data_IF_550099241992
#
_entry.id   IF_550099241992
#
_cell.length_a   1.000
_cell.length_b   1.000
_cell.length_c   1.000
_cell.angle_alpha   90.00
_cell.angle_beta   90.00
_cell.angle_gamma   90.00
#
_symmetry.space_group_name_H-M   'P 1'
#
loop_
_entity.id
_entity.type
_entity.pdbx_description
1 polymer ?
#
# COMPACT_ATOMS: atom_id res chain seq x y z
N UNK A 1 -27.39 -0.60 -24.00
CA UNK A 1 -26.49 -0.45 -22.69
C UNK A 1 -24.87 -0.01 -23.01
N UNK A 2 -24.96 1.13 -22.12
CA UNK A 2 -23.86 2.46 -22.29
C UNK A 2 -22.64 1.79 -22.00
N UNK A 3 -21.73 2.04 -22.61
CA UNK A 3 -19.83 1.50 -22.09
C UNK A 3 -19.52 1.79 -21.16
N UNK A 4 -20.17 2.35 -20.11
CA UNK A 4 -20.27 2.54 -18.28
C UNK A 4 -20.24 1.21 -18.24
N UNK A 5 -21.68 0.58 -17.94
CA UNK A 5 -22.05 -0.76 -17.23
C UNK A 5 -21.58 -2.28 -17.86
N UNK A 6 -20.69 -2.03 -18.80
CA UNK A 6 -20.49 -3.25 -19.94
C UNK A 6 -18.93 -3.40 -18.94
N UNK A 7 -18.25 -2.10 -18.77
CA UNK A 7 -16.69 -1.97 -17.98
C UNK A 7 -17.29 -2.15 -16.55
N UNK A 8 -18.31 -2.47 -16.24
CA UNK A 8 -18.23 -2.31 -14.13
C UNK A 8 -18.30 -3.97 -14.01
N UNK A 9 -19.32 -4.21 -15.29
CA UNK A 9 -19.54 -5.88 -14.98
C UNK A 9 -18.41 -6.20 -15.14
N UNK A 10 -17.42 -6.00 -16.63
CA UNK A 10 -16.20 -6.82 -16.76
C UNK A 10 -15.40 -6.74 -15.73
N UNK A 11 -14.66 -5.68 -14.74
CA UNK A 11 -14.05 -5.38 -13.54
C UNK A 11 -14.77 -6.62 -12.68
N UNK A 12 -15.88 -6.06 -12.12
CA UNK A 12 -16.24 -6.90 -11.22
C UNK A 12 -16.30 -8.74 -12.11
N UNK A 13 -16.40 -9.55 -12.84
CA UNK A 13 -15.97 -10.36 -13.38
C UNK A 13 -14.43 -11.09 -13.32
N UNK A 14 -13.56 -9.84 -13.89
CA UNK A 14 -12.11 -10.06 -13.46
C UNK A 14 -11.83 -10.01 -12.42
N UNK A 15 -12.41 -9.40 -10.90
CA UNK A 15 -11.92 -9.62 -9.59
C UNK A 15 -12.66 -10.76 -9.23
N UNK A 16 -13.74 -11.12 -10.01
CA UNK A 16 -14.38 -12.76 -8.93
C UNK A 16 -13.58 -13.62 -9.49
N UNK A 17 -12.77 -13.47 -10.91
CA UNK A 17 -11.94 -14.48 -11.84
C UNK A 17 -11.08 -14.65 -10.82
N UNK A 18 -10.14 -13.09 -10.53
CA UNK A 18 -9.12 -13.29 -9.62
C UNK A 18 -8.98 -13.50 -8.44
N UNK A 19 -10.16 -13.14 -7.57
CA UNK A 19 -10.26 -14.33 -6.67
C UNK A 19 -10.17 -15.93 -6.08
N UNK A 20 -11.51 -16.51 -7.85
CA UNK A 20 -11.56 -18.02 -8.02
C UNK A 20 -10.05 -18.21 -8.08
N UNK A 21 -9.35 -17.46 -8.83
CA UNK A 21 -8.03 -18.55 -9.71
C UNK A 21 -6.88 -18.18 -8.27
N UNK A 22 -7.01 -17.35 -7.44
CA UNK A 22 -6.61 -16.74 -6.25
C UNK A 22 -6.82 -18.21 -5.27
N UNK A 23 -8.24 -18.34 -4.91
CA UNK A 23 -8.86 -19.47 -4.64
C UNK A 23 -8.25 -21.23 -5.44
N UNK A 24 -8.50 -21.32 -6.55
CA UNK A 24 -7.88 -22.44 -7.31
C UNK A 24 -6.63 -22.66 -7.17
N UNK A 25 -4.93 -21.83 -6.61
CA UNK A 25 -3.94 -21.57 -6.70
C UNK A 25 -3.55 -22.20 -5.46
N UNK A 26 -4.13 -21.03 -4.64
CA UNK A 26 -3.98 -21.30 -2.75
C UNK A 26 -3.80 -22.06 -2.13
N UNK A 27 -4.81 -23.71 -2.46
CA UNK A 27 -4.95 -24.59 -2.04
C UNK A 27 -4.81 -26.17 -3.22
N UNK A 28 -3.57 -25.62 -3.46
CA UNK A 28 -2.78 -27.41 -3.95
C UNK A 28 -2.59 -27.82 -2.84
N UNK A 29 -3.04 -29.44 -3.18
CA UNK A 29 -2.36 -30.45 -1.80
C UNK A 29 -0.84 -30.26 -2.35
N UNK A 30 -0.62 -29.99 -1.22
CA UNK A 30 0.69 -29.98 -0.76
C UNK A 30 1.16 -29.49 0.73
N UNK A 31 2.50 -29.16 0.39
CA UNK A 31 2.91 -28.24 1.67
C UNK A 31 3.17 -27.06 1.38
N UNK A 32 2.65 -26.00 2.36
CA UNK A 32 2.36 -24.75 1.99
C UNK A 32 3.99 -23.92 2.30
N UNK A 33 4.57 -22.76 1.39
CA UNK A 33 6.02 -22.22 1.08
C UNK A 33 5.75 -21.84 2.36
N UNK A 34 7.50 -20.63 2.84
CA UNK A 34 7.50 -20.40 3.57
C UNK A 34 6.70 -18.97 4.07
N UNK A 35 6.88 -18.56 5.28
CA UNK A 35 6.72 -17.21 5.23
C UNK A 35 7.06 -15.62 4.77
N UNK A 36 6.92 -14.83 4.06
CA UNK A 36 7.34 -13.85 3.21
C UNK A 36 8.80 -13.49 4.63
N UNK A 37 9.86 -13.17 3.76
CA UNK A 37 11.16 -12.36 4.78
C UNK A 37 11.11 -10.77 4.74
N UNK A 38 10.05 -10.34 3.88
CA UNK A 38 10.02 -8.80 3.59
C UNK A 38 8.22 -8.68 3.23
N UNK A 39 8.10 -7.10 3.70
CA UNK A 39 6.68 -7.17 3.07
C UNK A 39 6.93 -5.54 2.65
N UNK A 40 6.31 -5.13 1.26
CA UNK A 40 5.40 -3.43 1.07
C UNK A 40 4.66 -3.72 1.55
N UNK A 41 4.47 -2.91 2.84
CA UNK A 41 3.51 -2.25 3.51
C UNK A 41 2.72 -1.09 3.15
N UNK A 42 3.58 0.14 2.54
CA UNK A 42 2.82 1.25 2.34
C UNK A 42 3.64 2.02 1.38
N UNK A 43 3.29 3.14 1.26
CA UNK A 43 1.69 3.53 1.09
C UNK A 43 1.15 3.36 0.70
N UNK A 44 -0.30 3.63 0.62
CA UNK A 44 -1.40 3.19 -0.76
C UNK A 44 -0.93 4.67 -1.64
N UNK A 45 -1.09 4.22 -3.08
CA UNK A 45 -1.08 5.38 -4.06
C UNK A 45 0.33 5.78 -4.01
N UNK A 46 1.65 5.61 -3.82
CA UNK A 46 2.95 6.16 -3.79
C UNK A 46 3.61 5.03 -4.00
N UNK A 47 3.72 4.50 -5.53
CA UNK A 47 4.33 3.99 -6.20
C UNK A 47 4.93 2.44 -6.17
N UNK A 48 3.76 1.67 -5.16
CA UNK A 48 4.50 0.64 -4.54
C UNK A 48 4.09 -0.63 -5.89
N UNK A 49 3.20 0.08 -6.69
CA UNK A 49 2.85 -1.39 -7.61
C UNK A 49 4.36 -1.68 -8.75
N UNK A 50 5.13 -0.42 -8.93
CA UNK A 50 5.81 -0.33 -9.49
C UNK A 50 7.06 -0.96 -8.70
N UNK A 51 7.49 -0.59 -7.57
CA UNK A 51 8.21 -1.26 -6.76
C UNK A 51 7.88 -2.66 -6.57
N UNK A 52 6.97 -3.43 -6.05
CA UNK A 52 6.32 -4.64 -6.31
C UNK A 52 6.95 -5.37 -7.90
N UNK A 53 6.49 -4.99 -8.52
CA UNK A 53 7.45 -5.13 -10.07
C UNK A 53 8.78 -5.17 -10.43
N UNK A 54 9.49 -4.40 -9.56
CA UNK A 54 11.08 -3.81 -9.66
C UNK A 54 11.68 -5.07 -8.73
N UNK A 55 11.08 -5.21 -7.37
CA UNK A 55 11.36 -6.45 -6.76
C UNK A 55 11.26 -7.77 -6.96
N UNK A 56 10.03 -7.60 -7.95
CA UNK A 56 9.62 -9.51 -8.50
C UNK A 56 10.75 -9.67 -9.91
N UNK A 57 11.48 -8.85 -10.67
CA UNK A 57 12.45 -8.44 -11.43
C UNK A 57 13.62 -9.51 -10.60
N UNK A 58 13.73 -9.16 -9.41
CA UNK A 58 15.51 -9.67 -9.00
C UNK A 58 15.06 -11.35 -9.06
N UNK A 59 16.66 -11.94 -9.26
CA UNK A 59 16.65 -13.27 -9.57
C UNK A 59 16.44 -14.02 -8.06
N UNK A 60 16.46 -13.79 -7.01
CA UNK A 60 16.36 -14.31 -6.06
C UNK A 60 15.15 -14.07 -5.41
N UNK A 61 14.34 -13.24 -5.79
CA UNK A 61 13.39 -12.93 -5.15
C UNK A 61 11.98 -13.16 -5.87
N UNK A 62 11.40 -14.35 -5.25
CA UNK A 62 9.85 -15.54 -5.55
C UNK A 62 8.91 -14.37 -5.31
N UNK A 63 7.51 -14.37 -5.78
CA UNK A 63 6.97 -13.63 -5.72
C UNK A 63 5.82 -14.44 -5.58
N UNK A 64 4.72 -13.94 -4.26
CA UNK A 64 3.74 -14.70 -3.81
C UNK A 64 2.56 -14.69 -5.17
N UNK A 65 1.16 -15.99 -5.05
CA UNK A 65 0.51 -15.91 -5.89
C UNK A 65 -0.05 -14.85 -6.46
N UNK A 66 -0.10 -13.32 -5.91
CA UNK A 66 -0.35 -12.21 -6.49
C UNK A 66 -0.23 -11.48 -5.41
N UNK A 67 -0.40 -9.95 -6.13
CA UNK A 67 0.14 -8.80 -5.00
C UNK A 67 -1.20 -8.15 -4.19
N UNK A 68 -1.19 -7.79 -2.77
CA UNK A 68 -1.95 -7.31 -2.39
C UNK A 68 -2.93 -8.41 -1.69
N UNK A 69 -1.91 -9.84 -0.96
CA UNK A 69 -2.76 -10.69 0.20
C UNK A 69 -3.83 -10.07 0.78
N UNK A 70 -3.59 -9.31 1.79
CA UNK A 70 -4.56 -8.75 2.62
C UNK A 70 -4.61 -9.68 3.86
N UNK A 71 -3.69 -10.37 4.29
CA UNK A 71 -3.37 -11.37 4.67
C UNK A 71 -3.53 -10.66 6.35
N UNK A 72 -3.10 -9.62 6.67
CA UNK A 72 -3.04 -8.96 8.04
C UNK A 72 -4.26 -8.07 8.44
N UNK A 73 -4.86 -7.59 7.12
CA UNK A 73 -6.05 -6.54 7.37
C UNK A 73 -7.34 -7.62 7.29
N UNK A 74 -7.89 -7.71 5.62
CA UNK A 74 -9.11 -8.69 5.63
C UNK A 74 -9.52 -9.85 5.57
N UNK A 75 -8.22 -10.57 6.27
CA UNK A 75 -7.61 -12.14 5.51
C UNK A 75 -7.36 -12.48 7.18
N UNK A 76 -7.13 -12.08 8.30
CA UNK A 76 -6.31 -11.97 9.35
C UNK A 76 -6.81 -13.38 10.06
N UNK A 77 -8.47 -13.61 9.93
CA UNK A 77 -8.58 -15.05 10.67
C UNK A 77 -8.55 -16.24 9.49
N UNK A 78 -8.15 -16.26 8.38
CA UNK A 78 -7.71 -17.66 7.54
C UNK A 78 -6.37 -18.56 8.05
N UNK A 79 -5.73 -18.14 9.32
CA UNK A 79 -4.52 -19.22 10.03
C UNK A 79 -3.46 -19.26 9.11
N UNK A 80 -2.68 -19.35 9.28
CA UNK A 80 -1.04 -19.40 8.54
C UNK A 80 -1.24 -20.15 7.22
N UNK A 81 -1.49 -20.97 7.56
CA UNK A 81 -1.49 -21.93 6.31
C UNK A 81 -1.88 -21.63 4.71
N UNK A 82 -3.04 -20.97 5.21
CA UNK A 82 -3.95 -20.42 4.01
C UNK A 82 -2.64 -19.26 3.38
N UNK A 83 -2.00 -18.34 4.57
CA UNK A 83 -1.13 -17.34 3.90
C UNK A 83 0.19 -18.13 3.34
N UNK A 84 0.26 -18.79 3.77
CA UNK A 84 1.71 -19.81 3.51
C UNK A 84 1.07 -20.54 2.19
N UNK A 85 0.25 -20.81 2.06
CA UNK A 85 -0.22 -21.21 0.54
C UNK A 85 0.10 -20.26 -0.76
N UNK A 86 0.30 -19.27 -0.38
CA UNK A 86 0.52 -17.93 -1.27
C UNK A 86 1.83 -18.01 -1.85
N UNK A 87 2.69 -18.76 -1.21
CA UNK A 87 4.03 -18.64 -1.06
C UNK A 87 4.88 -19.23 -2.15
N UNK A 88 5.26 -19.94 -3.23
CA UNK A 88 6.11 -20.80 -3.55
C UNK A 88 7.24 -21.58 -2.50
N UNK A 89 7.67 -22.64 -3.05
CA UNK A 89 8.72 -23.02 -2.34
C UNK A 89 10.05 -22.20 -3.02
N UNK A 90 11.31 -22.13 -1.71
CA UNK A 90 12.30 -21.30 -1.94
C UNK A 90 13.54 -22.59 -2.17
N UNK A 91 14.37 -22.19 -3.02
CA UNK A 91 15.61 -22.85 -3.00
C UNK A 91 16.84 -21.97 -2.26
N UNK A 92 17.87 -22.18 -1.83
CA UNK A 92 18.99 -21.38 -0.71
C UNK A 92 19.23 -20.36 -1.40
N UNK A 93 19.12 -19.37 -0.88
CA UNK A 93 19.21 -18.13 -0.73
C UNK A 93 18.77 -17.04 -1.53
N UNK A 94 17.10 -17.78 -1.92
CA UNK A 94 15.64 -17.10 -2.19
C UNK A 94 15.07 -16.69 -1.82
N UNK A 95 14.63 -15.22 -1.65
CA UNK A 95 13.90 -14.85 -0.78
C UNK A 95 12.15 -14.47 -1.48
N UNK A 96 11.21 -14.44 -0.56
CA UNK A 96 10.15 -13.97 -0.83
C UNK A 96 9.33 -12.85 -0.09
N UNK A 97 8.34 -12.19 -0.79
CA UNK A 97 7.59 -11.25 -0.24
C UNK A 97 6.09 -10.67 -0.42
N UNK A 98 5.57 -9.88 -0.32
CA UNK A 98 3.89 -9.33 -0.47
C UNK A 98 4.32 -8.45 -0.58
N UNK A 99 3.13 -7.15 -1.10
CA UNK A 99 3.01 -6.12 -1.52
C UNK A 99 1.80 -5.74 -0.91
N UNK A 100 1.53 -4.85 0.47
CA UNK A 100 -0.47 -4.66 0.56
C UNK A 100 -0.05 -3.36 1.30
N UNK A 101 -0.32 -2.30 0.45
CA UNK A 101 -0.31 -0.91 0.98
C UNK A 101 -0.85 -0.68 1.78
N UNK A 102 -1.94 -1.09 2.08
CA UNK A 102 -3.54 -1.04 3.10
C UNK A 102 -2.98 -0.94 4.36
N UNK A 103 -1.31 -2.45 4.75
CA UNK A 103 -1.14 -2.35 5.72
C UNK A 103 -0.65 -1.09 7.18
N UNK A 104 0.45 -0.64 6.14
CA UNK A 104 0.64 0.71 6.91
C UNK A 104 -0.77 1.58 7.96
N UNK A 105 -1.72 1.79 6.98
CA UNK A 105 -2.72 2.55 7.72
C UNK A 105 -3.88 1.93 9.00
N UNK A 106 -3.37 0.39 8.33
CA UNK A 106 -4.59 -0.16 9.10
C UNK A 106 -3.92 -0.50 10.92
N UNK A 107 -4.82 0.25 11.98
CA UNK A 107 -4.93 -0.03 13.11
C UNK A 107 -4.11 -0.96 13.74
N UNK A 108 -5.16 -2.33 13.31
CA UNK A 108 -4.76 -3.37 13.79
C UNK A 108 -3.68 -4.52 13.36
N UNK A 109 -3.06 -4.13 11.98
CA UNK A 109 -1.86 -4.20 11.17
C UNK A 109 -0.48 -4.74 12.12
N UNK A 110 0.05 -3.41 12.37
CA UNK A 110 1.34 -4.04 13.22
C UNK A 110 1.40 -5.11 14.11
N UNK A 111 0.55 -5.09 14.78
CA UNK A 111 0.78 -6.22 16.22
C UNK A 111 0.76 -7.37 15.34
N UNK A 112 -0.51 -7.52 14.59
CA UNK A 112 -0.73 -8.90 13.77
C UNK A 112 0.67 -9.62 12.90
N UNK A 113 1.33 -8.44 12.20
CA UNK A 113 2.85 -8.53 11.90
C UNK A 113 3.40 -8.89 12.93
N UNK A 114 3.57 -8.19 13.66
CA UNK A 114 4.83 -8.66 14.27
C UNK A 114 4.74 -9.81 15.24
N UNK A 115 3.48 -10.22 15.64
CA UNK A 115 3.53 -11.36 15.92
C UNK A 115 3.79 -12.98 15.14
N UNK A 116 3.21 -12.50 13.98
CA UNK A 116 3.25 -13.32 12.88
C UNK A 116 4.94 -13.30 12.26
N UNK A 117 5.44 -12.57 11.72
CA UNK A 117 6.56 -11.98 11.06
C UNK A 117 8.24 -11.53 12.30
N UNK A 118 8.45 -12.34 12.81
CA UNK A 118 9.05 -11.49 14.06
C UNK A 118 10.30 -11.36 13.19
N UNK A 119 10.88 -12.14 12.27
CA UNK A 119 12.28 -11.44 11.46
C UNK A 119 11.83 -10.74 10.28
N UNK A 120 11.04 -10.69 9.65
CA UNK A 120 10.97 -10.00 8.29
C UNK A 120 11.03 -8.52 8.29
N UNK A 121 11.63 -8.04 7.08
CA UNK A 121 11.96 -6.68 6.95
C UNK A 121 10.78 -5.55 6.34
N UNK A 122 10.46 -4.08 6.77
CA UNK A 122 9.35 -4.07 5.99
C UNK A 122 9.89 -2.77 4.90
N UNK A 123 9.06 -2.36 4.08
CA UNK A 123 9.66 -1.16 3.17
C UNK A 123 8.22 -0.62 2.94
N UNK A 124 8.18 0.74 3.35
CA UNK A 124 7.43 2.03 3.27
C UNK A 124 7.94 3.12 2.04
N UNK A 125 7.23 2.99 0.87
CA UNK A 125 7.31 4.36 0.11
C UNK A 125 6.28 5.13 0.67
N UNK A 126 6.34 6.65 0.94
CA UNK A 126 5.77 8.04 0.99
C UNK A 126 6.08 8.57 -0.27
N UNK A 127 4.93 9.43 -0.33
CA UNK A 127 4.84 10.70 -1.32
C UNK A 127 4.02 11.99 -1.06
N UNK A 128 4.09 12.92 -1.37
CA UNK A 128 3.47 14.25 -1.24
C UNK A 128 2.15 13.56 -1.00
N UNK A 129 1.71 13.85 0.35
CA UNK A 129 0.30 13.51 0.85
C UNK A 129 -0.66 14.25 0.12
N UNK A 130 -0.74 15.72 0.02
CA UNK A 130 -1.78 16.27 -1.06
C UNK A 130 -1.92 15.53 -2.30
N UNK A 131 -0.75 15.15 -3.37
CA UNK A 131 -0.96 14.52 -4.54
C UNK A 131 -1.51 13.02 -4.62
N UNK A 132 -1.16 12.35 -3.31
CA UNK A 132 -1.81 11.11 -3.06
C UNK A 132 -2.97 11.12 -2.65
N UNK A 133 -3.49 11.86 -1.40
CA UNK A 133 -4.90 12.00 -1.37
C UNK A 133 -5.70 12.08 -2.61
N UNK A 134 -4.86 12.77 -3.46
CA UNK A 134 -5.77 12.98 -5.00
C UNK A 134 -5.83 11.96 -5.79
N UNK A 135 -4.41 11.84 -6.03
CA UNK A 135 -4.62 10.06 -6.37
C UNK A 135 -5.35 8.82 -6.25
N UNK A 136 -5.56 8.87 -4.33
CA UNK A 136 -6.96 7.94 -3.78
C UNK A 136 -7.86 8.34 -4.47
N UNK A 137 -8.82 9.59 -4.25
CA UNK A 137 -9.39 10.07 -4.38
C UNK A 137 -10.02 9.29 -6.43
N UNK A 138 -8.99 9.72 -7.10
CA UNK A 138 -9.54 9.27 -8.36
C UNK A 138 -9.37 7.65 -8.69
N UNK A 139 -8.60 6.82 -7.95
CA UNK A 139 -8.42 5.64 -7.97
C UNK A 139 -10.05 5.08 -7.04
N UNK A 140 -10.44 5.72 -6.13
CA UNK A 140 -11.79 5.79 -5.78
C UNK A 140 -12.79 5.69 -7.03
N UNK A 141 -13.11 7.14 -7.28
CA UNK A 141 -14.01 6.83 -8.31
C UNK A 141 -13.83 6.61 -9.53
N UNK A 142 -12.74 5.60 -9.73
CA UNK A 142 -12.42 4.92 -11.32
C UNK A 142 -13.07 3.48 -11.02
N UNK A 143 -13.71 3.30 -9.88
CA UNK A 143 -14.14 2.15 -9.61
C UNK A 143 -15.52 2.63 -9.11
N UNK A 144 -16.35 3.32 -9.43
CA UNK A 144 -17.73 3.91 -8.98
C UNK A 144 -18.09 4.18 -7.76
N UNK A 145 -16.66 4.01 -6.81
CA UNK A 145 -17.33 4.03 -5.41
C UNK A 145 -17.71 5.37 -4.98
N UNK A 146 -16.93 6.16 -4.87
CA UNK A 146 -16.82 7.73 -4.73
C UNK A 146 -18.08 8.51 -5.36
N UNK A 147 -19.19 8.84 -4.89
CA UNK A 147 -20.14 9.42 -5.98
C UNK A 147 -19.53 11.15 -5.47
N UNK A 148 -19.13 12.01 -4.47
CA UNK A 148 -18.61 12.91 -4.13
C UNK A 148 -17.74 13.71 -5.09
N UNK A 149 -17.81 15.01 -5.36
CA UNK A 149 -16.72 15.74 -5.91
C UNK A 149 -15.53 15.71 -4.41
N UNK A 150 -13.99 15.87 -5.27
CA UNK A 150 -12.85 15.81 -4.46
C UNK A 150 -13.20 16.74 -3.09
N UNK A 151 -13.67 17.97 -2.88
CA UNK A 151 -13.96 18.86 -1.73
C UNK A 151 -15.17 18.40 -0.97
N UNK A 152 -15.97 17.83 -1.27
CA UNK A 152 -16.93 17.12 -0.53
C UNK A 152 -16.78 15.60 0.35
N UNK A 153 -15.91 15.46 -0.83
CA UNK A 153 -15.41 14.10 -0.26
C UNK A 153 -14.08 14.33 0.86
N UNK A 154 -13.69 14.87 1.00
CA UNK A 154 -12.59 15.33 1.94
C UNK A 154 -13.61 15.97 3.21
N UNK A 155 -14.48 16.72 3.19
CA UNK A 155 -14.80 17.61 4.33
C UNK A 155 -16.06 16.20 4.58
N UNK A 156 -16.62 15.28 3.75
CA UNK A 156 -17.49 13.98 4.43
C UNK A 156 -16.65 12.92 4.99
N UNK A 157 -15.26 13.20 4.62
CA UNK A 157 -13.87 11.70 5.32
C UNK A 157 -14.01 11.69 6.56
N UNK A 158 -14.15 12.65 7.81
CA UNK A 158 -14.21 12.17 9.00
C UNK A 158 -15.10 11.44 9.47
N UNK A 159 -16.49 11.92 9.28
CA UNK A 159 -17.87 11.54 9.57
C UNK A 159 -18.18 10.18 9.26
N UNK A 160 -17.79 9.99 7.87
CA UNK A 160 -17.69 8.67 7.44
C UNK A 160 -16.81 7.17 7.99
N UNK A 161 -15.59 7.63 8.18
CA UNK A 161 -14.71 7.03 8.75
C UNK A 161 -14.66 6.71 10.22
N UNK A 162 -14.94 7.66 11.11
CA UNK A 162 -15.85 7.69 12.47
C UNK A 162 -16.86 6.84 12.24
N UNK A 163 -18.30 7.01 11.68
CA UNK A 163 -19.29 6.14 11.83
C UNK A 163 -18.80 4.60 10.98
N UNK A 164 -18.16 4.80 10.21
CA UNK A 164 -17.93 3.07 9.78
C UNK A 164 -17.40 2.64 10.60
N UNK A 165 -16.06 3.20 11.40
CA UNK A 165 -15.17 2.44 13.01
C UNK A 165 -15.77 1.77 13.82
N UNK A 166 -17.46 2.56 14.35
CA UNK A 166 -17.68 2.31 15.80
C UNK A 166 -18.10 0.78 15.70
N UNK A 167 -17.81 -0.34 15.39
CA UNK A 167 -17.98 -1.29 15.57
C UNK A 167 -16.34 -2.26 15.31
N UNK A 168 -15.54 -1.08 15.31
CA UNK A 168 -13.72 -1.92 15.22
C UNK A 168 -13.54 -1.39 13.90
N UNK A 169 -11.96 -1.47 13.59
CA UNK A 169 -11.76 -1.36 12.26
C UNK A 169 -11.48 -2.56 11.18
N UNK A 170 -11.63 -3.49 12.00
CA UNK A 170 -11.62 -4.97 11.69
C UNK A 170 -13.24 -5.37 10.96
N UNK A 171 -14.01 -4.30 11.05
CA UNK A 171 -16.00 -5.21 10.42
C UNK A 171 -15.22 -4.58 8.80
N UNK A 172 -16.29 -5.23 8.25
CA UNK A 172 -16.61 -5.15 6.84
C UNK A 172 -16.64 -3.90 6.46
N UNK A 173 -17.52 -2.66 7.18
CA UNK A 173 -18.04 -1.53 7.11
C UNK A 173 -16.19 -0.71 7.36
N UNK A 174 -15.92 -1.08 8.16
CA UNK A 174 -14.47 -0.13 8.78
C UNK A 174 -13.20 -0.83 7.39
N UNK A 175 -13.50 -1.72 7.06
CA UNK A 175 -12.21 -2.31 5.84
C UNK A 175 -13.00 -1.45 4.54
N UNK A 176 -13.98 -1.13 4.38
CA UNK A 176 -14.98 -0.64 2.88
C UNK A 176 -14.55 0.51 2.99
N UNK A 177 -14.86 1.38 4.24
CA UNK A 177 -14.25 2.86 4.61
C UNK A 177 -13.15 3.43 4.54
N UNK A 178 -12.11 2.57 5.05
CA UNK A 178 -10.64 3.08 5.61
C UNK A 178 -9.67 3.06 4.13
N UNK A 179 -10.29 1.80 3.46
CA UNK A 179 -9.97 1.31 1.91
C UNK A 179 -10.11 2.45 0.85
N UNK A 180 -11.06 3.26 0.89
CA UNK A 180 -11.52 3.46 -0.12
C UNK A 180 -11.60 5.69 0.25
N UNK A 181 -12.30 5.90 1.03
CA UNK A 181 -12.48 6.84 1.92
C UNK A 181 -11.52 7.71 2.53
N UNK A 182 -10.65 7.18 3.16
CA UNK A 182 -9.26 8.00 3.87
C UNK A 182 -7.99 8.60 3.19
N UNK A 183 -8.83 10.02 2.00
CA UNK A 183 -8.38 10.28 1.45
C UNK A 183 -7.41 11.22 2.37
N UNK A 184 -7.36 12.26 2.95
CA UNK A 184 -6.78 13.24 3.72
C UNK A 184 -5.98 12.59 5.34
N UNK A 185 -6.53 11.23 6.00
CA UNK A 185 -6.03 11.29 6.94
C UNK A 185 -5.21 10.06 6.49
N UNK A 186 -4.69 9.37 5.52
CA UNK A 186 -3.67 8.47 4.95
C UNK A 186 -2.85 9.28 4.86
N UNK A 187 -2.71 10.99 4.60
CA UNK A 187 -1.53 11.43 4.46
C UNK A 187 -0.68 11.63 5.67
N UNK A 188 -1.34 11.25 7.18
CA UNK A 188 -0.65 11.59 8.11
C UNK A 188 -0.10 9.97 8.75
N UNK A 189 1.50 10.17 7.87
CA UNK A 189 2.18 9.40 7.66
C UNK A 189 2.80 8.90 9.36
N UNK A 190 3.27 10.22 10.42
CA UNK A 190 3.92 9.93 10.95
C UNK A 190 2.90 9.05 12.53
N UNK A 191 2.17 9.36 12.37
CA UNK A 191 0.55 8.65 13.32
C UNK A 191 0.47 6.78 12.76
N UNK A 192 1.06 6.56 11.55
CA UNK A 192 1.23 5.56 10.76
C UNK A 192 2.11 4.61 11.16
N UNK A 193 3.65 5.40 11.36
CA UNK A 193 4.96 4.73 11.51
C UNK A 193 4.71 4.76 13.18
N UNK A 194 4.36 5.33 14.00
CA UNK A 194 4.17 5.30 15.60
C UNK A 194 4.04 3.95 15.58
N UNK A 195 2.76 4.01 15.14
CA UNK A 195 1.70 2.36 15.55
C UNK A 195 3.07 1.48 14.78
N UNK A 196 3.78 1.34 13.88
CA UNK A 196 4.64 0.12 13.31
C UNK A 196 5.86 0.14 14.19
N UNK A 197 6.58 1.04 14.53
CA UNK A 197 7.20 1.48 15.76
C UNK A 197 7.38 0.86 17.15
N UNK A 198 5.97 1.29 17.60
CA UNK A 198 5.70 0.74 18.93
C UNK A 198 5.50 -0.64 18.67
N UNK A 199 5.67 -1.50 17.86
CA UNK A 199 5.74 -2.79 17.28
C UNK A 199 6.73 -3.73 16.79
N UNK A 200 7.23 -3.13 16.01
CA UNK A 200 8.74 -3.22 15.38
C UNK A 200 9.55 -2.16 15.47
N UNK A 201 11.02 -2.97 15.26
CA UNK A 201 12.15 -2.48 15.85
C UNK A 201 12.14 -1.00 14.26
N UNK A 202 13.04 -0.42 14.58
CA UNK A 202 13.24 0.68 13.62
C UNK A 202 14.00 0.30 12.33
N UNK A 203 14.91 -0.55 12.65
CA UNK A 203 16.03 -0.99 12.12
C UNK A 203 15.28 -2.01 10.97
N UNK A 204 14.44 -2.70 11.31
CA UNK A 204 13.55 -3.51 10.22
C UNK A 204 12.19 -2.67 9.57
N UNK A 205 12.33 -1.27 9.03
CA UNK A 205 11.18 -0.88 8.59
C UNK A 205 12.00 0.58 7.55
N UNK A 206 12.73 0.24 6.74
CA UNK A 206 13.22 1.49 5.43
C UNK A 206 12.17 1.94 4.64
N UNK A 207 12.24 3.48 5.36
CA UNK A 207 11.06 4.85 4.92
C UNK A 207 11.83 5.02 3.93
N UNK A 208 11.22 5.56 2.29
CA UNK A 208 11.90 5.91 1.75
C UNK A 208 10.82 6.97 0.87
N UNK A 209 10.77 8.43 -0.03
CA UNK A 209 10.03 8.48 -0.34
C UNK A 209 10.01 8.25 -2.10
N UNK A 210 8.55 8.71 -3.01
CA UNK A 210 8.77 8.07 -3.97
C UNK A 210 9.21 9.14 -5.29
N UNK A 211 9.48 9.95 -4.56
CA UNK A 211 9.96 11.11 -5.29
C UNK A 211 11.60 11.26 -4.98
N UNK A 212 12.20 10.18 -4.39
CA UNK A 212 13.91 10.09 -4.18
C UNK A 212 13.63 8.57 -5.34
N UNK A 213 13.00 7.79 -5.21
CA UNK A 213 12.83 6.60 -6.48
C UNK A 213 13.22 6.84 -8.22
N UNK A 214 11.92 8.25 -8.09
CA UNK A 214 12.13 9.03 -9.22
C UNK A 214 13.09 9.90 -9.67
N UNK A 215 13.79 10.14 -9.08
CA UNK A 215 15.30 11.20 -8.82
C UNK A 215 16.28 10.86 -9.17
N UNK A 216 16.31 9.35 -8.23
CA UNK A 216 17.74 8.21 -8.61
C UNK A 216 16.97 6.98 -8.51
N UNK A 217 15.86 6.50 -9.45
CA UNK A 217 15.53 4.56 -9.31
C UNK A 217 17.02 4.40 -9.00
N UNK A 218 18.11 4.50 -9.39
CA UNK A 218 18.93 3.16 -9.31
C UNK A 218 19.54 2.94 -7.56
N UNK A 219 20.36 4.29 -7.19
CA UNK A 219 20.32 4.40 -5.98
C UNK A 219 19.38 4.07 -4.94
N UNK A 220 18.49 4.44 -4.92
CA UNK A 220 17.19 4.47 -4.25
C UNK A 220 16.83 3.06 -3.89
N UNK A 221 17.02 2.27 -5.38
CA UNK A 221 16.37 0.99 -5.00
C UNK A 221 17.65 0.14 -4.58
N UNK A 222 18.98 0.39 -4.61
CA UNK A 222 19.95 -0.32 -4.19
C UNK A 222 19.93 -0.30 -3.21
N UNK A 223 19.68 0.77 -2.37
CA UNK A 223 19.39 1.15 -0.49
C UNK A 223 18.43 0.28 -0.58
N UNK A 224 17.52 -0.19 -0.81
CA UNK A 224 16.22 -0.92 -0.57
C UNK A 224 17.02 -2.11 -0.49
N UNK A 225 18.01 -2.93 -1.91
CA UNK A 225 18.40 -4.34 -1.71
C UNK A 225 19.30 -4.37 -0.67
N UNK A 226 20.05 -3.29 -0.68
CA UNK A 226 21.04 -3.32 0.92
C UNK A 226 20.11 -3.77 1.96
N UNK A 227 19.23 -2.63 2.55
CA UNK A 227 18.07 -3.08 3.43
C UNK A 227 17.37 -4.40 3.85
N UNK A 228 17.11 -5.10 2.46
CA UNK A 228 16.31 -6.28 2.35
C UNK A 228 17.71 -7.17 2.55
N UNK A 229 18.71 -7.34 2.55
CA UNK A 229 20.38 -8.38 2.37
C UNK A 229 19.67 -9.24 0.89
N UNK A 230 19.06 -8.25 0.12
CA UNK A 230 19.33 -8.82 -1.66
C UNK A 230 20.62 -8.64 -2.39
N UNK A 231 21.10 -9.05 -2.97
CA UNK A 231 22.29 -8.80 -4.03
C UNK A 231 22.55 -7.92 -4.54
N UNK A 232 23.08 -6.81 -4.96
CA UNK A 232 22.93 -5.52 -6.07
C UNK A 232 22.17 -6.31 -7.43
N UNK A 233 21.14 -5.77 -8.13
CA UNK A 233 20.78 -6.26 -8.95
C UNK A 233 19.74 -4.69 -9.58
N UNK A 234 19.92 -4.88 -11.29
CA UNK A 234 19.24 -3.67 -11.73
C UNK A 234 18.14 -4.32 -12.42
N UNK A 235 16.81 -4.04 -12.57
CA UNK A 235 16.06 -3.95 -13.64
C UNK A 235 16.12 -3.68 -14.99
N UNK A 236 15.96 -4.34 -15.85
CA UNK A 236 15.77 -3.83 -17.49
C UNK A 236 15.29 -2.12 -17.20
N UNK A 237 14.25 -1.53 -16.98
CA UNK A 237 13.54 -0.42 -16.79
C UNK A 237 13.25 -0.37 -15.33
N UNK A 238 13.15 1.13 -14.74
CA UNK A 238 12.23 1.72 -13.81
C UNK A 238 11.02 2.21 -14.54
N UNK A 239 10.23 1.20 -14.48
CA UNK A 239 9.02 1.45 -15.38
C UNK A 239 8.18 1.61 -14.29
N UNK A 240 7.62 2.88 -14.45
CA UNK A 240 6.04 3.28 -14.28
C UNK A 240 4.97 2.52 -13.95
N UNK A 241 4.28 2.01 -13.21
CA UNK A 241 3.59 1.08 -12.88
C UNK A 241 1.79 2.11 -12.33
N UNK A 242 1.73 3.03 -13.11
CA UNK A 242 0.83 4.09 -12.81
C UNK A 242 -0.43 3.96 -14.09
N UNK A 243 -1.66 4.07 -14.22
CA UNK A 243 -2.67 4.54 -14.59
C UNK A 243 -3.16 5.69 -14.39
N UNK A 244 -2.59 6.49 -15.07
CA UNK A 244 -3.80 7.61 -15.20
C UNK A 244 -4.94 7.03 -15.27
N UNK A 245 -6.30 7.46 -14.40
CA UNK A 245 -7.63 7.10 -14.33
C UNK A 245 -8.72 8.16 -14.59
N UNK A 246 -8.19 9.21 -14.62
CA UNK A 246 -8.35 10.58 -14.92
C UNK A 246 -8.10 11.13 -16.25
N UNK A 247 -8.94 11.61 -17.24
CA UNK A 247 -8.98 12.18 -18.39
C UNK A 247 -9.22 13.84 -18.24
N UNK A 248 -10.42 13.81 -17.08
CA UNK A 248 -11.06 15.38 -17.19
C UNK A 248 -10.41 16.36 -16.18
N UNK A 249 -10.85 17.65 -16.49
CA UNK A 249 -10.55 18.54 -15.58
C UNK A 249 -10.10 18.14 -14.22
N UNK A 250 -9.07 18.68 -13.36
CA UNK A 250 -8.73 18.36 -12.77
C UNK A 250 -9.36 19.11 -11.09
N UNK A 251 -9.69 18.18 -10.72
CA UNK A 251 -10.87 18.86 -9.22
C UNK A 251 -9.34 19.35 -8.29
N UNK A 252 -8.11 18.91 -8.36
CA UNK A 252 -7.06 19.84 -7.48
C UNK A 252 -7.37 20.75 -7.94
N UNK A 253 -7.94 21.28 -7.26
CA UNK A 253 -7.45 23.28 -7.53
C UNK A 253 -6.46 23.97 -6.50
N UNK A 254 -6.06 25.36 -7.60
CA UNK A 254 -5.23 25.58 -6.16
C UNK A 254 -5.31 25.98 -5.09
N UNK A 255 -6.74 26.27 -4.70
CA UNK A 255 -6.62 26.51 -3.35
C UNK A 255 -7.29 25.25 -2.55
N UNK A 256 -7.58 23.94 -2.76
CA UNK A 256 -7.86 22.84 -2.52
C UNK A 256 -6.37 22.12 -2.09
N UNK A 257 -5.37 22.77 -3.20
CA UNK A 257 -4.05 22.50 -2.99
C UNK A 257 -3.51 22.79 -1.79
N UNK A 258 -3.62 24.53 -1.60
CA UNK A 258 -3.18 25.09 -0.30
C UNK A 258 -3.65 25.33 0.83
N UNK A 259 -5.53 24.15 0.75
CA UNK A 259 -6.36 23.91 1.82
C UNK A 259 -5.08 22.73 2.45
N UNK A 260 -4.73 21.51 1.42
CA UNK A 260 -4.34 20.50 2.08
C UNK A 260 -3.00 20.35 2.17
N UNK A 261 -2.27 22.22 1.93
CA UNK A 261 -0.90 21.94 2.21
C UNK A 261 -0.77 22.06 3.42
N UNK A 262 -1.58 23.29 4.17
CA UNK A 262 -1.99 23.66 5.08
C UNK A 262 -2.48 22.60 6.18
N UNK A 263 -3.11 21.61 5.54
CA UNK A 263 -3.44 20.55 6.57
C UNK A 263 -2.51 19.90 6.44
N UNK A 264 -1.67 19.38 5.92
CA UNK A 264 -0.50 18.45 5.97
C UNK A 264 0.63 18.89 6.66
N UNK A 265 1.24 20.26 6.63
CA UNK A 265 2.19 21.10 6.85
C UNK A 265 2.46 20.49 8.31
N UNK A 266 1.67 20.89 9.87
CA UNK A 266 2.19 20.10 10.90
C UNK A 266 2.41 18.18 11.00
N UNK A 267 1.66 17.62 10.27
CA UNK A 267 2.07 16.55 9.95
C UNK A 267 3.28 15.69 9.37
N UNK A 268 3.30 16.76 8.58
CA UNK A 268 4.87 16.99 7.60
C UNK A 268 6.29 17.32 8.57
N UNK A 269 6.19 18.16 9.34
CA UNK A 269 6.93 18.38 10.41
C UNK A 269 7.39 17.79 11.29
N UNK A 270 5.87 16.94 11.73
CA UNK A 270 6.45 15.88 12.85
C UNK A 270 6.73 14.47 12.18
N UNK A 271 6.66 14.39 10.24
CA UNK A 271 7.45 13.24 9.61
C UNK A 271 8.81 13.30 9.93
N UNK A 272 8.84 14.74 9.64
CA UNK A 272 10.53 15.04 9.60
C UNK A 272 11.64 15.10 10.35
N UNK A 273 10.32 15.12 11.79
CA UNK A 273 11.20 15.23 13.20
C UNK A 273 11.26 13.54 13.30
N UNK A 274 10.06 12.57 12.84
CA UNK A 274 10.27 11.29 13.38
C UNK A 274 11.27 10.67 12.50
N UNK A 275 11.31 10.74 11.07
CA UNK A 275 12.24 10.38 10.35
C UNK A 275 13.98 10.96 10.15
N UNK A 276 14.20 12.18 11.03
CA UNK A 276 15.34 12.64 11.23
C UNK A 276 15.32 13.20 8.97
N UNK A 277 14.55 13.72 8.44
CA UNK A 277 14.37 14.20 7.45
C UNK A 277 14.36 15.60 7.03
N UNK A 278 15.00 15.67 6.37
CA UNK A 278 14.35 17.21 5.74
C UNK A 278 13.69 17.09 5.20
N UNK A 279 12.89 18.40 5.87
CA UNK A 279 11.42 19.21 5.02
C UNK A 279 11.14 17.98 3.45
N UNK A 280 10.23 17.23 3.66
CA UNK A 280 9.93 16.32 2.83
C UNK A 280 9.24 16.61 1.45
N UNK A 281 8.60 17.77 1.41
CA UNK A 281 7.39 17.96 0.76
C UNK A 281 7.50 19.57 0.69
N UNK A 282 7.66 20.59 -0.45
CA UNK A 282 7.45 22.07 0.00
C UNK A 282 5.89 22.30 -0.05
N UNK A 283 5.29 23.15 1.14
CA UNK A 283 4.14 23.38 1.33
C UNK A 283 3.41 23.84 -0.38
#
# INVERSE_FOLDING_TARGET
MTGVARRQVTDRLRRGVRAARAWGRAVRPGEPGPLPDFLVIGAQRCGTTSLYHHLAAHPQVRVASGKELQYFSVHHGRGARWYRGHFPRLAPGERTFEASPYYLFHPSVPARVAATLPQARFVVLLRDPVQRAYSHYLHTRSYGLEPLSFADALDAEEERLARATRGGPDSAAAHRALRNYSYAARGRYAEQLDRWFAQVPRERIHVTRTEDLHTDPAGTYGDMLRFLGLPAFTPEAFTRHTRRVDHGVSQLTPALRERLGEHFAPHNARLTALLGWPEPWPG
#
